data_IF_773349936468
#
_entry.id   IF_773349936468
#
_cell.length_a   1.000
_cell.length_b   1.000
_cell.length_c   1.000
_cell.angle_alpha   90.00
_cell.angle_beta   90.00
_cell.angle_gamma   90.00
#
_symmetry.space_group_name_H-M   'P 1'
#
loop_
_entity.id
_entity.type
_entity.pdbx_description
1 polymer ?
#
# COMPACT_ATOMS: atom_id res chain seq x y z
N UNK A 1 5.17 18.58 32.61
CA UNK A 1 5.08 19.15 31.10
C UNK A 1 4.89 17.45 30.54
N UNK A 2 4.14 17.93 29.45
CA UNK A 2 4.00 16.06 29.00
C UNK A 2 4.21 15.45 27.59
N UNK A 3 5.04 15.11 27.17
CA UNK A 3 5.16 14.52 26.05
C UNK A 3 4.50 12.84 25.49
N UNK A 4 4.13 13.13 24.16
CA UNK A 4 3.27 11.98 23.32
C UNK A 4 4.10 11.76 22.15
N UNK A 5 4.60 10.23 22.25
CA UNK A 5 4.90 9.68 21.06
C UNK A 5 4.24 8.51 20.05
N UNK A 6 4.29 8.33 19.12
CA UNK A 6 2.99 7.92 18.35
C UNK A 6 3.55 7.59 17.07
N UNK A 7 3.66 6.19 16.65
CA UNK A 7 3.80 6.28 14.90
C UNK A 7 2.74 6.72 14.19
N UNK A 8 2.90 7.41 12.91
CA UNK A 8 1.48 7.98 11.97
C UNK A 8 2.05 7.66 10.75
N UNK A 9 1.36 6.93 9.83
CA UNK A 9 1.41 7.18 8.50
C UNK A 9 0.92 8.60 8.33
N UNK A 10 2.11 9.46 7.08
CA UNK A 10 1.49 10.54 6.18
C UNK A 10 -0.18 10.21 5.64
N UNK A 11 -0.56 11.16 5.27
CA UNK A 11 -1.58 11.04 4.50
C UNK A 11 -2.14 12.24 3.71
N UNK A 12 -1.51 12.46 2.43
CA UNK A 12 -1.67 13.59 2.06
C UNK A 12 -0.77 14.90 2.49
N UNK A 13 -0.05 15.43 3.24
CA UNK A 13 0.33 15.42 4.36
C UNK A 13 0.39 15.73 5.07
N UNK A 14 -0.71 14.92 5.84
CA UNK A 14 -1.44 15.21 6.95
C UNK A 14 -1.33 14.12 8.07
N UNK A 15 -0.86 14.07 9.19
CA UNK A 15 -0.43 13.39 10.68
C UNK A 15 -1.53 13.14 11.17
N UNK A 16 -2.21 12.40 11.14
CA UNK A 16 -3.42 12.05 12.35
C UNK A 16 -3.13 11.82 13.43
N UNK A 17 -3.42 12.88 14.43
CA UNK A 17 -3.58 12.34 15.79
C UNK A 17 -4.56 11.32 16.15
N UNK A 18 -3.48 9.95 17.04
CA UNK A 18 -4.81 9.44 17.60
C UNK A 18 -5.53 10.54 18.55
N UNK A 19 -6.81 9.42 18.66
CA UNK A 19 -8.36 10.24 19.82
C UNK A 19 -7.70 10.11 21.16
N UNK A 20 -7.01 9.10 21.52
CA UNK A 20 -6.03 9.13 22.76
C UNK A 20 -5.39 10.73 23.54
N UNK A 21 -5.09 11.15 22.15
CA UNK A 21 -4.17 11.89 22.46
C UNK A 21 -4.84 13.63 22.45
N UNK A 22 -6.08 13.42 21.50
CA UNK A 22 -6.74 15.03 21.84
C UNK A 22 -7.51 15.35 22.65
N UNK A 23 -8.11 14.60 23.52
CA UNK A 23 -8.65 14.67 24.57
C UNK A 23 -7.16 15.49 25.70
N UNK A 24 -6.38 15.27 25.40
CA UNK A 24 -4.92 15.75 26.33
C UNK A 24 -4.32 16.68 25.80
N UNK A 25 -4.21 16.92 24.64
CA UNK A 25 -3.44 18.46 23.64
C UNK A 25 -4.60 18.95 23.66
N UNK A 26 -3.50 20.61 24.49
CA UNK A 26 -4.63 22.13 24.14
C UNK A 26 -4.76 22.58 23.02
N UNK A 27 -4.78 23.50 23.05
CA UNK A 27 -5.03 24.39 21.89
C UNK A 27 -3.54 24.76 21.18
N UNK A 28 -2.56 25.23 22.07
CA UNK A 28 -1.51 25.45 21.43
C UNK A 28 -0.30 23.56 21.66
N UNK A 29 0.61 23.67 20.75
CA UNK A 29 1.72 22.69 20.98
C UNK A 29 2.86 22.71 20.13
N UNK A 30 4.14 21.40 20.40
CA UNK A 30 5.32 22.18 20.08
C UNK A 30 5.11 20.31 19.54
N UNK A 31 5.36 20.19 17.88
CA UNK A 31 5.54 19.44 17.83
C UNK A 31 6.49 18.63 17.13
N UNK A 32 7.13 17.42 16.99
CA UNK A 32 8.54 17.18 17.13
C UNK A 32 8.66 15.86 15.99
N UNK A 33 8.99 15.80 14.44
CA UNK A 33 8.68 14.90 13.41
C UNK A 33 10.03 14.17 13.34
N UNK A 34 9.73 12.65 13.37
CA UNK A 34 11.12 11.92 13.80
C UNK A 34 10.97 10.91 12.08
N UNK A 35 11.45 11.84 10.73
CA UNK A 35 11.44 10.04 10.18
C UNK A 35 11.85 8.97 9.77
N UNK A 36 11.41 8.59 10.10
CA UNK A 36 12.49 6.91 10.31
C UNK A 36 12.20 6.44 8.71
N UNK A 37 13.67 6.00 8.21
CA UNK A 37 13.64 5.59 6.77
C UNK A 37 13.51 4.05 6.82
N UNK A 38 11.90 3.58 6.58
CA UNK A 38 11.49 2.55 6.63
C UNK A 38 12.05 1.98 5.21
N UNK A 39 13.22 1.00 4.71
CA UNK A 39 13.69 0.07 3.66
C UNK A 39 12.26 -0.11 2.87
N UNK A 40 12.32 0.35 2.03
CA UNK A 40 11.01 0.53 1.14
C UNK A 40 10.63 -1.12 0.70
N UNK A 41 9.89 -2.06 1.59
CA UNK A 41 9.78 -3.59 1.02
C UNK A 41 9.34 -3.68 -0.18
N UNK A 42 10.45 -3.48 -1.12
CA UNK A 42 10.61 -3.44 -2.55
C UNK A 42 9.14 -4.81 -3.04
N UNK A 43 7.53 -3.94 -3.61
CA UNK A 43 7.29 -5.12 -4.04
C UNK A 43 7.30 -5.99 -4.68
N UNK A 44 7.44 -7.16 -4.34
CA UNK A 44 7.64 -8.02 -5.20
C UNK A 44 6.44 -8.47 -5.68
N UNK A 45 6.58 -8.28 -6.84
CA UNK A 45 5.62 -8.24 -8.12
C UNK A 45 5.78 -10.24 -8.27
N UNK A 46 4.36 -10.56 -7.67
CA UNK A 46 4.61 -12.19 -8.26
C UNK A 46 3.79 -11.85 -9.26
N UNK A 47 4.41 -11.99 -10.49
CA UNK A 47 3.60 -12.49 -11.76
C UNK A 47 3.54 -14.20 -11.72
N UNK A 48 1.92 -14.05 -11.38
CA UNK A 48 1.05 -15.44 -11.34
C UNK A 48 0.75 -15.67 -12.85
N UNK A 49 2.25 -16.65 -13.36
CA UNK A 49 1.88 -17.33 -14.99
C UNK A 49 0.06 -17.99 -14.67
N UNK A 50 -0.62 -17.21 -15.67
CA UNK A 50 -1.67 -18.06 -15.98
C UNK A 50 -1.41 -19.52 -16.83
N UNK A 51 -1.58 -20.40 -16.17
CA UNK A 51 -2.15 -21.81 -16.71
C UNK A 51 -3.37 -21.91 -17.25
N UNK A 52 -2.96 -21.22 -18.64
CA UNK A 52 -4.32 -21.90 -19.81
C UNK A 52 -3.90 -23.27 -20.23
N UNK A 53 -5.31 -23.82 -20.10
CA UNK A 53 -5.47 -25.10 -19.51
C UNK A 53 -6.09 -25.57 -21.41
N UNK A 54 -4.96 -25.65 -22.53
CA UNK A 54 -5.09 -25.73 -23.90
C UNK A 54 -5.37 -27.16 -24.25
N UNK A 55 -5.91 -28.34 -23.03
CA UNK A 55 -6.40 -29.84 -23.63
C UNK A 55 -7.37 -29.44 -24.37
N UNK A 56 -8.41 -28.82 -24.59
CA UNK A 56 -10.34 -28.90 -24.78
C UNK A 56 -9.59 -28.01 -26.40
N UNK A 57 -8.93 -26.82 -26.16
CA UNK A 57 -8.55 -26.13 -27.45
C UNK A 57 -8.33 -26.92 -28.74
N UNK A 58 -9.41 -27.63 -29.77
CA UNK A 58 -8.52 -28.23 -30.43
C UNK A 58 -8.37 -26.91 -32.28
N UNK A 59 -7.77 -26.89 -32.45
CA UNK A 59 -7.15 -25.86 -33.37
C UNK A 59 -7.94 -26.38 -34.97
N UNK A 60 -8.60 -25.68 -35.26
CA UNK A 60 -9.57 -25.83 -36.20
C UNK A 60 -8.44 -25.34 -37.86
N UNK A 61 -7.95 -26.41 -38.70
CA UNK A 61 -7.07 -25.68 -39.43
C UNK A 61 -7.56 -25.19 -40.61
N UNK A 62 -8.82 -25.69 -41.07
CA UNK A 62 -9.92 -25.12 -42.18
C UNK A 62 -10.26 -24.21 -42.12
N UNK A 63 -11.07 -23.28 -40.87
CA UNK A 63 -11.50 -22.11 -40.74
C UNK A 63 -10.40 -21.29 -40.59
N UNK A 64 -9.18 -21.83 -40.50
CA UNK A 64 -8.16 -20.90 -40.11
C UNK A 64 -7.18 -20.10 -41.26
N UNK A 65 -7.62 -20.91 -42.12
CA UNK A 65 -7.14 -20.79 -43.46
C UNK A 65 -8.09 -20.01 -44.83
N UNK A 66 -9.23 -19.47 -44.50
CA UNK A 66 -10.57 -19.27 -45.06
C UNK A 66 -9.98 -18.02 -45.23
N UNK A 67 -8.63 -17.04 -44.91
CA UNK A 67 -8.65 -15.87 -44.95
C UNK A 67 -7.27 -15.18 -45.91
#
# INVERSE_FOLDING_TARGET
MFTFEFDAKVRNGIIKIPDEFKKKIGSRVKVIIVSKEENEKKAVSSFNSIKLKTKEFKFDRDAANER
#
